data_IF_637515093925
#
_entry.id   IF_637515093925
#
_cell.length_a   1.000
_cell.length_b   1.000
_cell.length_c   1.000
_cell.angle_alpha   90.00
_cell.angle_beta   90.00
_cell.angle_gamma   90.00
#
_symmetry.space_group_name_H-M   'P 1'
#
loop_
_entity.id
_entity.type
_entity.pdbx_description
1 polymer ?
#
# COMPACT_ATOMS: atom_id res chain seq x y z
N UNK A 1 -17.22 -3.48 -9.69
CA UNK A 1 -15.68 -3.75 -10.28
C UNK A 1 -15.31 -3.68 -11.48
N UNK A 2 -13.73 -3.91 -12.15
CA UNK A 2 -13.80 -3.44 -13.32
C UNK A 2 -14.05 -4.71 -14.22
N UNK A 3 -14.54 -5.53 -13.78
CA UNK A 3 -14.50 -6.83 -14.72
C UNK A 3 -16.20 -6.99 -14.68
N UNK A 4 -16.77 -6.26 -13.82
CA UNK A 4 -18.28 -5.61 -14.64
C UNK A 4 -18.45 -4.86 -15.61
N UNK A 5 -17.63 -3.89 -15.28
CA UNK A 5 -17.72 -2.54 -16.14
C UNK A 5 -17.67 -3.42 -17.65
N UNK A 6 -16.11 -3.93 -17.54
CA UNK A 6 -15.99 -4.48 -19.23
C UNK A 6 -16.91 -5.13 -19.88
N UNK A 7 -17.95 -5.94 -18.62
CA UNK A 7 -18.85 -7.33 -19.55
C UNK A 7 -20.16 -5.99 -19.97
N UNK A 8 -19.81 -4.69 -20.03
CA UNK A 8 -21.39 -4.05 -20.93
C UNK A 8 -20.61 -4.09 -21.81
N UNK A 9 -21.87 -4.21 -23.19
CA UNK A 9 -21.78 -3.76 -24.21
C UNK A 9 -21.31 -2.08 -24.68
N UNK A 10 -20.79 -2.02 -25.31
CA UNK A 10 -20.06 -0.28 -26.07
C UNK A 10 -18.71 -0.05 -24.98
N UNK A 11 -18.26 -0.74 -23.90
CA UNK A 11 -17.99 -0.48 -23.08
C UNK A 11 -16.55 -0.82 -23.62
N UNK A 12 -15.38 0.13 -23.56
CA UNK A 12 -13.91 0.12 -24.24
C UNK A 12 -13.30 0.62 -22.43
N UNK A 13 -12.19 -0.21 -22.23
CA UNK A 13 -11.69 -0.14 -21.27
C UNK A 13 -10.24 1.05 -21.59
N UNK A 14 -10.06 2.14 -21.32
CA UNK A 14 -8.91 3.19 -21.66
C UNK A 14 -8.15 3.23 -20.43
N UNK A 15 -7.77 2.87 -19.32
CA UNK A 15 -7.16 2.61 -18.07
C UNK A 15 -7.30 1.78 -17.23
N UNK A 16 -6.68 1.24 -16.66
CA UNK A 16 -6.42 0.66 -15.07
C UNK A 16 -5.43 1.09 -14.62
N UNK A 17 -5.06 1.21 -13.05
CA UNK A 17 -4.23 1.34 -12.22
C UNK A 17 -2.79 0.32 -12.20
N UNK A 18 -3.32 -0.87 -12.95
CA UNK A 18 -2.20 -1.50 -13.23
C UNK A 18 -1.35 -1.02 -14.58
N UNK A 19 -1.46 0.22 -14.90
CA UNK A 19 -0.72 0.74 -15.52
C UNK A 19 0.59 2.28 -14.77
N UNK A 20 0.15 2.24 -13.87
CA UNK A 20 0.44 3.38 -12.68
C UNK A 20 0.72 2.24 -11.49
N UNK A 21 1.82 1.27 -11.49
CA UNK A 21 1.95 0.62 -10.14
C UNK A 21 2.76 1.15 -8.88
N UNK A 22 2.19 1.27 -7.64
CA UNK A 22 2.57 1.99 -6.84
C UNK A 22 2.37 3.48 -6.48
N UNK A 23 1.57 4.05 -7.67
CA UNK A 23 1.09 5.36 -7.36
C UNK A 23 -0.53 5.47 -6.68
N UNK A 24 -1.32 4.34 -6.49
CA UNK A 24 -2.26 4.23 -5.80
C UNK A 24 -1.88 3.25 -4.99
N UNK A 25 -1.25 3.30 -3.07
CA UNK A 25 -1.42 2.65 -2.48
C UNK A 25 -2.10 2.51 -1.22
N UNK A 26 -2.83 1.64 -1.15
CA UNK A 26 -3.30 1.09 0.38
C UNK A 26 -2.22 0.63 1.11
N UNK A 27 -2.43 1.46 2.03
CA UNK A 27 -1.54 1.19 3.29
C UNK A 27 -2.32 0.71 4.61
N UNK A 28 -1.27 -0.12 5.21
CA UNK A 28 -1.51 0.03 6.90
C UNK A 28 -0.49 1.35 7.70
N UNK A 29 -1.46 1.75 8.30
CA UNK A 29 -0.91 3.23 8.79
C UNK A 29 -0.85 2.94 10.36
N UNK A 30 -0.02 3.29 11.57
CA UNK A 30 -0.33 2.83 12.96
C UNK A 30 -0.18 4.29 13.58
N UNK A 31 -0.17 4.03 13.95
CA UNK A 31 0.07 5.61 15.21
C UNK A 31 1.70 5.85 15.35
N UNK A 32 2.48 6.65 15.21
CA UNK A 32 3.92 6.73 15.53
C UNK A 32 4.60 6.65 17.07
N UNK A 33 3.52 6.91 17.88
CA UNK A 33 3.23 6.75 19.27
C UNK A 33 3.73 5.49 20.23
N UNK A 34 2.44 5.01 19.48
CA UNK A 34 2.17 3.58 19.89
C UNK A 34 3.68 2.55 19.45
N UNK A 35 3.90 2.98 18.08
CA UNK A 35 4.60 1.93 17.44
C UNK A 35 6.12 2.50 18.19
N UNK A 36 6.52 3.09 18.47
CA UNK A 36 7.56 3.71 19.51
C UNK A 36 7.57 2.80 21.04
N UNK A 37 6.41 3.00 21.41
CA UNK A 37 6.19 2.19 23.13
C UNK A 37 6.29 0.76 22.47
N UNK A 38 5.57 0.10 21.44
CA UNK A 38 5.53 -1.31 21.42
C UNK A 38 5.74 -1.85 20.03
N UNK A 39 7.33 -1.87 19.86
CA UNK A 39 7.89 -2.13 18.58
C UNK A 39 7.77 -3.82 18.16
N UNK A 40 7.11 -4.24 18.98
CA UNK A 40 6.93 -5.60 19.01
C UNK A 40 5.38 -5.91 17.90
N UNK A 41 4.78 -4.73 18.11
CA UNK A 41 3.21 -4.43 17.59
C UNK A 41 4.07 -4.10 15.90
N UNK A 42 4.87 -3.30 15.60
CA UNK A 42 5.27 -3.22 14.09
C UNK A 42 5.68 -5.07 13.48
N UNK A 43 6.72 -5.25 14.34
CA UNK A 43 7.08 -6.83 14.11
C UNK A 43 5.71 -7.52 13.63
N UNK A 44 4.88 -7.77 14.72
CA UNK A 44 3.72 -8.57 14.35
C UNK A 44 2.72 -8.26 12.88
N UNK A 45 2.78 -6.60 13.11
CA UNK A 45 1.50 -6.75 11.41
C UNK A 45 2.38 -6.89 10.16
N UNK A 46 4.11 -6.75 10.16
CA UNK A 46 4.99 -7.03 9.17
C UNK A 46 4.62 -8.62 8.58
N UNK A 47 5.00 -9.01 9.70
CA UNK A 47 4.98 -10.65 9.96
C UNK A 47 3.43 -11.33 9.45
N UNK A 48 2.14 -10.61 9.86
CA UNK A 48 1.17 -11.29 9.62
C UNK A 48 0.96 -10.64 8.16
N UNK A 49 1.41 -9.77 7.37
CA UNK A 49 1.47 -9.82 6.57
C UNK A 49 1.63 -10.43 5.04
N UNK A 50 3.42 -10.86 5.33
CA UNK A 50 3.37 -12.14 4.52
C UNK A 50 3.51 -13.13 4.81
N UNK A 51 3.05 -13.97 5.93
CA UNK A 51 2.37 -14.51 6.30
C UNK A 51 1.24 -15.04 5.88
N UNK A 52 0.33 -13.64 5.65
CA UNK A 52 -1.00 -13.57 4.61
C UNK A 52 -0.28 -13.73 3.25
N UNK A 53 0.31 -13.52 2.80
CA UNK A 53 0.59 -13.15 1.24
C UNK A 53 0.85 -14.62 0.83
N UNK A 54 1.63 -15.42 1.88
CA UNK A 54 2.51 -16.25 1.49
C UNK A 54 1.42 -17.40 1.76
N UNK A 55 -0.07 -17.18 2.55
CA UNK A 55 -0.72 -18.62 2.23
C UNK A 55 -1.37 -18.46 1.18
N UNK A 56 -1.95 -17.19 0.79
CA UNK A 56 -2.63 -17.13 -0.24
C UNK A 56 -1.79 -17.54 -2.23
N UNK A 57 -0.25 -17.64 -1.94
CA UNK A 57 0.31 -17.97 -3.07
C UNK A 57 0.91 -19.53 -3.13
N UNK A 58 0.01 -20.06 -1.79
CA UNK A 58 0.81 -21.35 -1.77
C UNK A 58 0.30 -22.17 -2.85
N UNK A 59 -0.65 -22.31 -3.54
CA UNK A 59 -1.58 -22.76 -4.57
C UNK A 59 -2.00 -23.90 -4.09
N UNK A 60 -2.33 -24.42 -2.60
CA UNK A 60 -2.83 -25.79 -1.85
C UNK A 60 -4.28 -25.74 -1.02
N UNK A 61 -4.66 -26.68 -0.95
CA UNK A 61 -6.09 -26.63 -0.15
C UNK A 61 -6.37 -25.25 0.86
N UNK A 62 -5.19 -24.97 1.71
CA UNK A 62 -5.17 -23.98 2.54
C UNK A 62 -5.22 -22.78 1.96
N UNK A 63 -4.63 -21.95 0.61
CA UNK A 63 -4.68 -21.05 0.46
C UNK A 63 -6.35 -20.90 -0.78
N UNK A 64 -7.14 -22.25 -1.07
CA UNK A 64 -7.74 -21.91 -1.40
C UNK A 64 -9.20 -21.34 -0.36
N UNK A 65 -8.95 -22.37 0.25
CA UNK A 65 -10.11 -21.43 1.64
C UNK A 65 -9.94 -19.94 1.91
N UNK A 66 -8.41 -19.88 2.29
CA UNK A 66 -8.32 -18.72 3.01
C UNK A 66 -8.51 -17.71 1.86
N UNK A 67 -8.54 -17.83 0.08
CA UNK A 67 -9.02 -16.90 -0.66
C UNK A 67 -10.53 -16.84 -0.71
N UNK A 68 -11.25 -18.30 -1.00
CA UNK A 68 -12.57 -18.52 -0.54
C UNK A 68 -13.13 -17.15 0.41
N UNK A 69 -12.31 -17.28 2.10
CA UNK A 69 -12.90 -16.40 2.71
C UNK A 69 -13.01 -14.67 2.78
N UNK A 70 -11.83 -14.85 2.01
CA UNK A 70 -11.05 -13.10 1.94
C UNK A 70 -11.97 -12.91 0.72
N UNK A 71 -12.51 -13.58 -0.40
CA UNK A 71 -13.49 -13.70 -1.60
C UNK A 71 -14.54 -13.10 -0.99
N UNK A 72 -15.51 -13.63 0.23
CA UNK A 72 -16.72 -13.67 0.68
C UNK A 72 -16.65 -12.16 1.52
N UNK A 73 -15.81 -11.72 2.05
CA UNK A 73 -15.51 -10.54 3.23
C UNK A 73 -15.35 -9.42 2.20
N UNK A 74 -15.00 -9.58 1.09
CA UNK A 74 -14.84 -8.47 -0.25
C UNK A 74 -15.84 -8.26 -0.80
N UNK A 75 -17.10 -9.01 -0.49
CA UNK A 75 -18.33 -9.02 -1.29
C UNK A 75 -18.53 -9.43 -3.02
N UNK A 76 -17.57 -10.55 -2.78
CA UNK A 76 -17.30 -11.13 -4.55
C UNK A 76 -16.98 -12.96 -4.03
N UNK A 77 -17.07 -13.92 -5.02
CA UNK A 77 -17.01 -15.21 -5.03
C UNK A 77 -15.05 -15.01 -5.39
N UNK A 78 -14.37 -16.11 -5.60
CA UNK A 78 -13.12 -16.58 -5.62
C UNK A 78 -12.59 -16.00 -7.21
N UNK A 79 -13.35 -16.56 -8.15
CA UNK A 79 -13.26 -15.75 -9.37
C UNK A 79 -12.94 -14.29 -9.62
N UNK A 80 -13.70 -13.92 -8.81
CA UNK A 80 -14.09 -12.25 -8.58
C UNK A 80 -12.65 -11.87 -7.93
N UNK A 81 -12.17 -12.14 -6.70
CA UNK A 81 -11.12 -12.24 -5.67
C UNK A 81 -10.07 -12.05 -6.11
N UNK A 82 -9.76 -13.42 -7.51
CA UNK A 82 -8.86 -13.83 -8.16
C UNK A 82 -8.75 -12.43 -9.27
N UNK A 83 -9.48 -12.62 -10.03
CA UNK A 83 -9.32 -11.45 -11.10
C UNK A 83 -9.07 -9.63 -10.27
N UNK A 84 -9.58 -9.89 -8.71
CA UNK A 84 -8.41 -8.43 -8.41
C UNK A 84 -7.32 -8.63 -8.22
N UNK A 85 -6.68 -9.50 -7.46
CA UNK A 85 -5.51 -9.94 -7.22
C UNK A 85 -4.38 -9.72 -8.59
N UNK A 86 -4.83 -10.55 -9.06
CA UNK A 86 -4.23 -10.40 -10.54
C UNK A 86 -3.79 -8.80 -11.17
N UNK A 87 -4.81 -7.91 -10.59
CA UNK A 87 -4.34 -6.68 -11.09
C UNK A 87 -3.48 -5.51 -9.88
N UNK A 88 -3.80 -6.49 -9.02
CA UNK A 88 -2.90 -5.58 -7.44
C UNK A 88 -1.42 -5.85 -7.61
N UNK A 89 -0.55 -5.19 -7.29
CA UNK A 89 0.88 -5.37 -7.01
C UNK A 89 0.88 -5.83 -5.36
N UNK A 90 0.77 -6.75 -4.74
CA UNK A 90 0.89 -7.11 -3.32
C UNK A 90 2.38 -6.71 -2.78
N UNK A 91 3.53 -6.33 -3.71
CA UNK A 91 4.79 -6.77 -2.95
C UNK A 91 4.92 -7.66 -1.86
N UNK A 92 4.76 -9.13 -2.45
CA UNK A 92 4.48 -10.32 -2.43
C UNK A 92 5.59 -10.90 -1.18
N UNK A 93 6.70 -9.80 -1.39
CA UNK A 93 7.89 -10.88 -0.71
C UNK A 93 8.47 -10.07 -0.49
N UNK A 94 9.21 -9.67 1.60
CA UNK A 94 10.20 -8.83 1.91
C UNK A 94 10.65 -7.89 1.00
N UNK A 95 11.24 -8.93 0.52
CA UNK A 95 12.61 -8.52 -0.35
C UNK A 95 11.72 -6.73 -1.52
N UNK A 96 10.88 -7.46 -2.17
CA UNK A 96 10.08 -6.34 -3.08
C UNK A 96 9.46 -5.30 -2.22
N UNK A 97 8.61 -5.60 -1.31
CA UNK A 97 8.53 -4.24 -0.04
C UNK A 97 9.35 -3.28 0.20
N UNK A 98 11.00 -3.95 0.38
CA UNK A 98 11.79 -2.88 0.76
C UNK A 98 12.34 -2.30 -0.44
N UNK A 99 12.36 -2.69 -1.66
CA UNK A 99 12.82 -2.43 -2.70
C UNK A 99 12.14 -1.02 -2.62
N UNK A 100 10.61 -1.38 -2.65
CA UNK A 100 9.62 0.04 -2.83
C UNK A 100 9.83 0.67 -2.08
N UNK A 101 9.92 0.64 -0.97
CA UNK A 101 9.78 1.01 0.57
C UNK A 101 11.33 2.40 0.58
N UNK A 102 12.35 2.18 -0.03
CA UNK A 102 13.52 2.72 -0.24
C UNK A 102 13.93 3.48 -1.61
N UNK A 103 12.90 2.86 -2.36
CA UNK A 103 13.00 3.81 -4.08
C UNK A 103 12.76 5.37 -3.88
N UNK A 104 13.12 5.84 -5.10
CA UNK A 104 13.18 7.31 -5.84
C UNK A 104 11.64 7.44 -5.49
N UNK A 105 10.57 6.15 -6.46
CA UNK A 105 9.59 6.51 -6.81
C UNK A 105 8.43 6.79 -5.85
N UNK A 106 8.80 6.10 -4.19
CA UNK A 106 7.99 6.65 -3.23
C UNK A 106 7.95 7.86 -2.60
N UNK A 107 8.93 8.57 -2.97
CA UNK A 107 8.51 10.62 -2.32
C UNK A 107 8.39 10.96 -3.91
N UNK A 108 8.45 10.36 -4.93
CA UNK A 108 7.83 11.19 -6.08
C UNK A 108 6.38 11.18 -6.49
N UNK A 109 6.14 9.80 -5.77
CA UNK A 109 4.77 9.48 -5.94
C UNK A 109 3.66 10.28 -5.45
N UNK A 110 4.45 10.30 -3.89
CA UNK A 110 3.49 11.31 -2.56
C UNK A 110 4.12 12.36 -2.80
N UNK A 111 4.94 13.08 -3.67
CA UNK A 111 4.28 14.85 -4.32
C UNK A 111 3.66 14.71 -5.22
N UNK A 112 3.33 13.81 -6.65
CA UNK A 112 2.19 14.13 -6.93
C UNK A 112 1.05 14.14 -6.21
N UNK A 113 0.68 12.88 -5.45
CA UNK A 113 -0.40 12.87 -4.55
C UNK A 113 -0.78 14.23 -3.63
N UNK A 114 0.49 14.78 -3.08
CA UNK A 114 0.64 16.04 -2.31
C UNK A 114 -0.16 17.31 -3.82
N UNK A 115 0.63 17.28 -4.76
CA UNK A 115 0.18 18.27 -5.26
C UNK A 115 -1.28 18.35 -5.90
N UNK A 116 -1.83 17.34 -6.59
CA UNK A 116 -2.89 16.81 -6.96
C UNK A 116 -3.61 17.20 -5.82
N UNK A 117 -3.61 16.97 -4.49
CA UNK A 117 -4.57 17.31 -3.59
C UNK A 117 -4.95 18.55 -3.67
N UNK A 118 -3.89 19.12 -3.94
CA UNK A 118 -3.73 20.84 -3.07
C UNK A 118 -4.60 21.21 -3.96
N UNK A 119 -4.02 21.56 -5.48
CA UNK A 119 -4.72 21.82 -6.66
C UNK A 119 -6.49 21.47 -6.67
N UNK A 120 -7.14 20.89 -6.06
CA UNK A 120 -8.10 20.00 -5.71
C UNK A 120 -9.25 20.46 -4.09
N UNK A 121 -7.83 21.10 -3.61
CA UNK A 121 -8.76 21.86 -2.41
C UNK A 121 -8.93 20.42 -1.45
N UNK A 122 -7.98 19.33 -1.48
CA UNK A 122 -8.45 18.29 -0.28
C UNK A 122 -7.39 18.25 0.26
N UNK A 123 -6.40 18.98 0.82
CA UNK A 123 -5.63 19.65 2.01
C UNK A 123 -7.02 19.88 2.85
N UNK A 124 -7.58 20.45 3.15
CA UNK A 124 -8.05 20.86 3.85
C UNK A 124 -8.19 22.66 3.83
N UNK A 125 -9.16 23.41 4.57
CA UNK A 125 -9.18 24.72 4.62
C UNK A 125 -7.83 25.77 5.53
N UNK A 126 -6.60 25.46 4.62
CA UNK A 126 -5.77 26.07 5.56
C UNK A 126 -4.66 25.81 4.95
N UNK A 127 -4.55 24.79 3.86
CA UNK A 127 -3.34 24.13 3.47
C UNK A 127 -2.89 25.56 2.53
N UNK A 128 -1.53 25.94 2.50
CA UNK A 128 -0.94 27.08 2.03
C UNK A 128 -0.36 27.06 0.24
N UNK A 129 0.11 25.44 0.03
CA UNK A 129 0.52 24.78 -0.59
C UNK A 129 0.24 23.61 -0.67
N UNK A 130 0.97 23.14 -1.19
CA UNK A 130 1.03 21.32 -1.56
C UNK A 130 2.13 20.59 -0.25
N UNK A 131 3.05 21.44 -0.25
CA UNK A 131 3.81 20.98 0.85
C UNK A 131 3.31 21.27 2.18
N UNK A 132 1.62 21.39 2.70
CA UNK A 132 1.24 21.43 3.93
C UNK A 132 1.55 20.43 4.94
N UNK A 133 1.48 19.13 4.26
CA UNK A 133 1.77 17.99 5.07
C UNK A 133 3.63 17.67 5.08
N UNK A 134 3.88 17.67 6.03
CA UNK A 134 5.57 16.96 5.85
C UNK A 134 5.33 15.08 6.16
N UNK A 135 6.40 14.50 5.47
CA UNK A 135 6.62 13.18 5.16
C UNK A 135 7.88 12.90 4.86
N UNK A 136 8.23 12.05 5.90
CA UNK A 136 9.83 11.82 5.56
C UNK A 136 9.82 9.87 5.37
N UNK A 137 10.83 9.65 4.53
CA UNK A 137 11.06 8.38 3.81
C UNK A 137 12.64 7.72 4.10
N UNK A 138 12.98 6.58 3.27
CA UNK A 138 14.18 6.07 3.61
C UNK A 138 15.01 7.26 3.30
N UNK A 139 16.31 6.92 3.46
CA UNK A 139 17.38 7.24 2.78
C UNK A 139 18.01 8.98 3.40
N UNK A 140 16.94 9.64 4.61
CA UNK A 140 16.96 10.13 5.08
C UNK A 140 16.09 11.97 3.82
N UNK A 141 14.97 10.66 2.91
CA UNK A 141 14.50 11.93 2.60
C UNK A 141 13.16 12.46 3.08
N UNK A 142 13.16 13.53 2.66
CA UNK A 142 12.14 14.34 3.33
C UNK A 142 11.23 15.17 1.78
N UNK A 143 10.15 15.11 2.45
CA UNK A 143 8.89 16.46 1.76
C UNK A 143 7.99 17.01 2.42
N UNK A 144 7.59 17.67 2.25
CA UNK A 144 6.15 19.03 2.42
C UNK A 144 6.98 19.88 3.99
N UNK A 145 6.29 20.41 4.68
CA UNK A 145 6.38 21.05 5.98
C UNK A 145 7.15 20.25 6.97
N UNK A 146 8.40 20.37 7.28
CA UNK A 146 9.22 20.01 8.47
C UNK A 146 8.87 20.19 10.42
N UNK A 147 7.74 21.03 9.98
CA UNK A 147 6.85 21.47 11.42
C UNK A 147 6.01 20.80 11.54
N UNK A 148 5.31 20.24 10.50
CA UNK A 148 4.03 19.52 10.22
C UNK A 148 4.09 18.08 10.04
N UNK A 149 5.04 17.44 10.30
CA UNK A 149 5.60 16.05 9.76
C UNK A 149 4.65 15.19 10.28
N UNK A 150 3.90 14.49 9.43
CA UNK A 150 2.67 13.56 9.80
C UNK A 150 2.55 11.85 9.28
N UNK A 151 3.43 12.04 8.32
CA UNK A 151 3.36 10.61 7.62
C UNK A 151 4.58 10.36 7.87
N UNK A 152 4.94 8.82 8.20
CA UNK A 152 6.50 8.50 8.33
C UNK A 152 6.63 7.02 7.52
N UNK A 153 7.20 6.91 6.54
CA UNK A 153 7.49 5.91 5.54
C UNK A 153 8.76 5.17 6.15
N UNK A 154 8.50 4.43 7.26
CA UNK A 154 9.99 3.96 7.90
C UNK A 154 9.79 2.35 7.23
N UNK A 155 11.10 1.92 6.71
CA UNK A 155 10.88 0.62 5.68
C UNK A 155 11.54 -0.41 6.98
N UNK A 156 11.99 0.54 8.22
CA UNK A 156 13.09 -0.66 9.17
C UNK A 156 12.47 -1.94 9.41
N UNK A 157 11.13 -2.12 9.59
CA UNK A 157 10.38 -3.31 10.41
C UNK A 157 10.19 -4.50 8.46
N UNK A 158 10.19 -4.06 7.83
CA UNK A 158 10.72 -4.56 6.12
C UNK A 158 11.69 -5.04 6.03
N UNK A 159 12.47 -4.66 6.77
CA UNK A 159 13.62 -4.29 6.64
C UNK A 159 14.32 -5.91 7.62
N UNK A 160 13.96 -6.02 8.81
CA UNK A 160 13.96 -6.81 9.65
C UNK A 160 12.98 -8.00 8.63
N UNK A 161 12.07 -7.57 8.04
CA UNK A 161 11.77 -9.01 7.41
C UNK A 161 12.18 -9.75 6.56
N UNK A 162 13.19 -8.93 5.74
CA UNK A 162 14.14 -9.45 4.80
C UNK A 162 15.43 -9.97 5.47
N UNK A 163 15.85 -9.76 6.56
CA UNK A 163 16.76 -10.22 7.51
C UNK A 163 16.62 -11.53 8.20
N UNK A 164 15.16 -11.86 8.79
CA UNK A 164 14.62 -12.94 8.79
C UNK A 164 14.79 -12.61 10.73
N UNK A 165 14.75 -11.27 10.94
CA UNK A 165 14.57 -10.76 12.49
C UNK A 165 12.86 -10.65 12.63
N UNK A 166 12.00 -10.47 12.30
CA UNK A 166 10.91 -10.08 12.88
C UNK A 166 10.98 -11.09 14.33
#
# INVERSE_FOLDING_TARGET
>A
MLSDIKAKPGVTEVFNSSQIPGEIMDMMVVNTQTLKDNPALGKALTGAWFEVVALMNAKNAQSKAALEHMAKASGTDLAGFQAQLDTTKLFATPKEALEFATSKQLPDTQRKVADFSFAHGLLGEGARDANAVGMSFANGVMLGDKGNLKLHFDPSYVQMAVDGKL
#
